data_IF_817293330193
#
_entry.id   IF_817293330193
#
_cell.length_a   1.000
_cell.length_b   1.000
_cell.length_c   1.000
_cell.angle_alpha   90.00
_cell.angle_beta   90.00
_cell.angle_gamma   90.00
#
_symmetry.space_group_name_H-M   'P 1'
#
loop_
_entity.id
_entity.type
_entity.pdbx_description
1 polymer ?
#
# COMPACT_ATOMS: atom_id res chain seq x y z
N UNK A 1 -18.19 -34.49 -22.08
CA UNK A 1 -17.01 -34.23 -21.18
C UNK A 1 -17.39 -32.97 -21.21
N UNK A 2 -17.49 -32.93 -19.82
CA UNK A 2 -17.73 -31.27 -19.25
C UNK A 2 -16.39 -30.84 -19.10
N UNK A 3 -16.09 -29.57 -19.24
CA UNK A 3 -14.55 -29.09 -18.80
C UNK A 3 -15.30 -28.00 -17.29
N UNK A 4 -13.84 -28.67 -16.35
CA UNK A 4 -14.21 -27.35 -14.97
C UNK A 4 -13.66 -26.28 -15.16
N UNK A 5 -15.12 -25.73 -14.83
CA UNK A 5 -14.76 -23.86 -14.62
C UNK A 5 -13.69 -23.88 -13.87
N UNK A 6 -12.52 -22.98 -14.42
CA UNK A 6 -11.62 -22.32 -13.80
C UNK A 6 -12.09 -21.19 -13.23
N UNK A 7 -12.65 -21.13 -11.79
CA UNK A 7 -12.91 -20.00 -10.72
C UNK A 7 -11.64 -19.37 -10.67
N UNK A 8 -11.32 -18.12 -11.50
CA UNK A 8 -10.45 -17.31 -11.25
C UNK A 8 -11.12 -16.53 -9.92
N UNK A 9 -9.51 -16.70 -8.83
CA UNK A 9 -10.47 -15.39 -7.80
C UNK A 9 -10.67 -14.08 -7.97
N UNK A 10 -11.83 -13.65 -7.65
CA UNK A 10 -13.16 -12.87 -8.00
C UNK A 10 -12.08 -11.70 -6.88
N UNK A 11 -11.52 -10.34 -7.45
CA UNK A 11 -10.97 -9.66 -7.17
C UNK A 11 -12.60 -8.70 -6.12
N UNK A 12 -11.78 -8.59 -5.09
CA UNK A 12 -13.40 -8.28 -3.63
C UNK A 12 -13.73 -7.27 -4.49
N UNK A 13 -15.65 -7.19 -4.68
CA UNK A 13 -16.55 -5.97 -5.40
C UNK A 13 -16.48 -4.86 -4.50
N UNK A 14 -16.54 -5.13 -3.27
CA UNK A 14 -17.03 -4.11 -1.86
C UNK A 14 -15.74 -3.69 -0.77
N UNK A 15 -15.82 -2.75 -0.75
CA UNK A 15 -14.81 -2.29 0.69
C UNK A 15 -15.07 -3.26 1.69
N UNK A 16 -15.97 -3.90 1.96
CA UNK A 16 -16.22 -4.77 3.21
C UNK A 16 -15.27 -6.65 2.79
N UNK A 17 -15.70 -6.87 1.39
CA UNK A 17 -15.22 -7.54 1.53
C UNK A 17 -13.46 -7.59 0.97
N UNK A 18 -13.29 -6.26 0.55
CA UNK A 18 -11.41 -6.34 0.41
C UNK A 18 -10.92 -6.07 1.86
N UNK A 19 -11.50 -5.57 3.09
CA UNK A 19 -11.36 -5.74 4.13
C UNK A 19 -11.07 -7.16 4.97
N UNK A 20 -12.30 -7.77 4.34
CA UNK A 20 -12.18 -8.83 4.94
C UNK A 20 -11.24 -10.08 4.53
N UNK A 21 -10.96 -9.79 3.04
CA UNK A 21 -9.97 -10.23 2.37
C UNK A 21 -8.45 -9.66 2.99
N UNK A 22 -8.43 -8.91 3.31
CA UNK A 22 -7.02 -7.70 3.67
C UNK A 22 -7.08 -8.63 5.00
N UNK A 23 -7.75 -8.71 5.83
CA UNK A 23 -7.85 -9.23 7.40
C UNK A 23 -7.80 -11.17 7.49
N UNK A 24 -7.68 -11.89 6.39
CA UNK A 24 -7.36 -12.75 6.09
C UNK A 24 -6.29 -12.91 5.61
N UNK A 25 -5.31 -12.32 5.50
CA UNK A 25 -3.86 -12.18 4.95
C UNK A 25 -2.99 -12.93 6.02
N UNK A 26 -1.98 -13.52 5.89
CA UNK A 26 -1.32 -13.94 7.00
C UNK A 26 -0.58 -13.14 7.37
N UNK A 27 -0.06 -12.53 8.74
CA UNK A 27 1.19 -11.97 9.33
C UNK A 27 2.33 -12.24 10.26
N UNK A 28 3.62 -12.09 9.23
CA UNK A 28 4.50 -12.78 9.94
C UNK A 28 5.65 -11.15 10.67
N UNK A 29 6.36 -11.36 11.63
CA UNK A 29 7.23 -10.53 11.75
C UNK A 29 8.10 -10.04 10.81
N UNK A 30 8.73 -10.91 9.98
CA UNK A 30 9.39 -11.02 9.15
C UNK A 30 8.71 -10.82 7.17
N UNK A 31 9.02 -10.45 6.90
CA UNK A 31 8.64 -10.20 5.11
C UNK A 31 8.82 -11.76 4.46
N UNK A 32 8.01 -11.80 3.71
CA UNK A 32 8.26 -13.31 2.97
C UNK A 32 9.36 -14.64 2.67
N UNK A 33 10.31 -13.07 2.51
CA UNK A 33 11.78 -13.68 2.04
C UNK A 33 12.72 -14.13 3.14
N UNK A 34 11.96 -13.98 4.57
CA UNK A 34 12.41 -13.86 5.82
C UNK A 34 13.32 -13.06 6.46
N UNK A 35 14.28 -12.18 5.68
CA UNK A 35 15.24 -11.56 5.31
C UNK A 35 15.38 -10.22 6.44
N UNK A 36 14.20 -9.77 5.95
CA UNK A 36 13.99 -8.42 6.66
C UNK A 36 12.65 -7.98 7.19
N UNK A 37 12.43 -7.06 8.33
CA UNK A 37 11.04 -6.70 9.22
C UNK A 37 10.08 -6.60 7.95
N UNK A 38 8.77 -6.92 8.28
CA UNK A 38 7.61 -6.62 7.88
C UNK A 38 7.33 -5.48 8.53
N UNK A 39 7.45 -4.39 8.26
CA UNK A 39 7.41 -3.17 8.57
C UNK A 39 7.67 -2.13 7.35
N UNK A 40 6.36 -1.31 7.19
CA UNK A 40 6.33 -0.29 6.21
C UNK A 40 6.05 0.60 6.32
N UNK A 41 6.11 1.63 6.12
CA UNK A 41 6.11 2.91 6.04
C UNK A 41 5.50 3.75 4.68
N UNK A 42 4.42 4.25 4.74
CA UNK A 42 3.47 4.97 3.88
C UNK A 42 3.61 6.62 4.12
N UNK A 43 2.83 6.99 3.18
CA UNK A 43 3.23 8.40 2.73
C UNK A 43 2.30 8.78 1.39
N UNK A 44 1.47 9.89 1.05
CA UNK A 44 1.05 10.25 0.29
C UNK A 44 1.67 11.19 -0.25
N UNK A 45 1.73 11.14 -1.73
CA UNK A 45 2.53 11.80 -1.92
C UNK A 45 2.26 12.65 -3.48
N UNK A 46 2.51 13.97 -3.84
CA UNK A 46 1.93 14.19 -4.87
C UNK A 46 2.81 14.14 -6.09
N UNK A 47 2.13 13.33 -7.57
CA UNK A 47 2.73 13.74 -8.27
C UNK A 47 2.51 14.50 -9.04
N UNK A 48 3.40 15.75 -10.06
CA UNK A 48 3.17 16.34 -11.14
C UNK A 48 3.42 16.46 -12.38
N UNK A 49 3.85 14.82 -12.79
CA UNK A 49 3.93 14.75 -14.20
C UNK A 49 2.69 14.47 -14.79
N UNK A 50 2.02 14.97 -15.75
CA UNK A 50 1.05 14.61 -16.85
C UNK A 50 0.94 12.96 -16.84
N UNK A 51 -0.68 12.80 -16.62
CA UNK A 51 -1.29 13.63 -15.70
C UNK A 51 -1.18 13.96 -14.38
N UNK A 52 -0.99 14.38 -13.63
CA UNK A 52 -0.78 14.79 -11.90
C UNK A 52 -1.70 14.10 -11.50
N UNK A 53 -1.59 13.71 -10.11
CA UNK A 53 -2.69 13.21 -9.29
C UNK A 53 -1.88 12.46 -7.54
N UNK A 54 -2.69 12.21 -6.99
CA UNK A 54 -1.90 11.56 -5.73
C UNK A 54 -1.65 9.91 -5.51
N UNK A 55 -0.47 9.70 -5.11
CA UNK A 55 -0.15 8.09 -5.23
C UNK A 55 0.04 7.76 -3.64
N UNK A 56 -0.42 6.71 -3.07
CA UNK A 56 0.11 5.89 -1.95
C UNK A 56 0.99 5.48 -2.26
N UNK A 57 2.55 5.79 -1.34
CA UNK A 57 3.42 5.36 -1.19
C UNK A 57 4.00 4.58 -0.30
N UNK A 58 4.32 3.27 -0.76
CA UNK A 58 4.70 2.12 0.51
C UNK A 58 5.60 1.46 0.28
N UNK A 59 6.87 1.81 1.31
CA UNK A 59 8.03 1.10 1.36
C UNK A 59 8.34 0.24 2.87
N UNK A 60 8.81 -0.56 2.18
CA UNK A 60 10.05 -1.24 3.31
C UNK A 60 11.39 -0.79 3.34
N UNK A 61 11.61 -0.10 4.62
CA UNK A 61 12.45 0.40 4.79
C UNK A 61 14.32 -0.33 4.56
N UNK A 62 13.90 -1.10 5.11
CA UNK A 62 15.10 -2.31 5.50
C UNK A 62 15.27 -3.06 3.80
N UNK A 63 14.90 -3.46 3.01
CA UNK A 63 14.66 -3.96 1.66
C UNK A 63 14.98 -2.66 0.66
N UNK A 64 14.44 -1.59 0.85
CA UNK A 64 14.28 -0.29 0.23
C UNK A 64 13.06 -0.76 -1.04
N UNK A 65 12.52 -1.73 -0.85
CA UNK A 65 11.61 -1.92 -1.98
C UNK A 65 10.43 -1.16 -1.56
N UNK A 66 9.52 -0.75 -2.81
CA UNK A 66 8.56 0.22 -3.01
C UNK A 66 7.61 -0.27 -3.64
N UNK A 67 6.56 0.31 -3.70
CA UNK A 67 5.12 0.08 -4.26
C UNK A 67 4.21 1.19 -3.94
N UNK A 68 3.94 1.68 -5.21
CA UNK A 68 2.69 3.22 -5.42
C UNK A 68 1.21 2.20 -5.94
N UNK A 69 0.53 3.24 -5.29
CA UNK A 69 -0.94 2.97 -5.51
C UNK A 69 -1.19 4.51 -6.19
N UNK A 70 -1.90 4.31 -7.24
CA UNK A 70 -2.72 5.82 -7.75
C UNK A 70 -3.87 5.95 -6.71
N UNK A 71 -3.74 7.00 -6.07
CA UNK A 71 -5.41 7.35 -5.48
C UNK A 71 -6.45 7.94 -6.32
N UNK A 72 -7.74 7.41 -5.80
CA UNK A 72 -8.92 8.03 -6.59
C UNK A 72 -9.10 9.63 -6.00
N UNK A 73 -8.48 10.78 -5.71
CA UNK A 73 -8.47 11.69 -5.13
C UNK A 73 -7.44 12.75 -6.23
N UNK A 74 -8.22 14.31 -5.72
CA UNK A 74 -7.94 15.14 -6.46
C UNK A 74 -6.25 15.55 -6.18
N UNK A 75 -5.52 16.33 -6.68
CA UNK A 75 -4.31 16.61 -6.05
C UNK A 75 -4.64 17.90 -5.22
N UNK A 76 -5.44 18.78 -5.21
CA UNK A 76 -6.00 19.34 -4.40
C UNK A 76 -6.40 18.99 -3.17
N UNK A 77 -6.50 17.42 -2.88
CA UNK A 77 -6.84 17.19 -1.71
C UNK A 77 -5.89 16.53 -0.77
N UNK A 78 -4.67 16.89 -1.40
CA UNK A 78 -3.71 16.10 -0.77
C UNK A 78 -2.95 16.52 0.58
N UNK A 79 -3.99 17.61 0.62
CA UNK A 79 -3.80 18.69 2.24
C UNK A 79 -4.81 18.65 3.46
N UNK A 80 -5.91 17.36 2.39
CA UNK A 80 -7.22 17.69 3.90
C UNK A 80 -7.36 15.68 3.79
N UNK A 81 -6.42 15.53 5.07
CA UNK A 81 -6.31 14.41 5.61
C UNK A 81 -7.66 13.53 5.61
N UNK A 82 -8.90 14.25 5.73
CA UNK A 82 -10.48 13.81 5.89
C UNK A 82 -10.87 13.23 4.71
N UNK A 83 -10.63 13.70 3.41
CA UNK A 83 -10.76 13.31 2.03
C UNK A 83 -10.12 12.58 1.79
N UNK A 84 -8.27 12.09 2.40
CA UNK A 84 -8.05 11.02 1.60
C UNK A 84 -7.84 9.78 1.96
N UNK A 85 -8.48 9.96 3.95
CA UNK A 85 -8.89 8.52 4.61
C UNK A 85 -8.97 7.20 4.41
N UNK A 86 -10.30 7.87 3.21
CA UNK A 86 -11.00 6.48 2.87
C UNK A 86 -10.36 6.34 1.22
N UNK A 87 -9.93 7.07 0.56
CA UNK A 87 -9.36 6.15 -0.51
C UNK A 87 -7.66 5.62 0.14
N UNK A 88 -6.81 6.22 0.40
CA UNK A 88 -5.92 5.71 1.19
C UNK A 88 -5.57 4.38 2.02
N UNK A 89 -7.32 4.61 2.77
CA UNK A 89 -7.30 2.49 3.43
C UNK A 89 -8.29 1.39 2.53
N UNK A 90 -8.78 1.80 1.49
CA UNK A 90 -8.79 1.10 0.05
C UNK A 90 -7.81 0.95 -0.55
N UNK A 91 -6.98 1.42 -0.70
CA UNK A 91 -5.78 1.67 -1.59
C UNK A 91 -4.42 0.88 -0.76
N UNK A 92 -4.75 0.96 0.45
CA UNK A 92 -3.61 -0.23 1.61
C UNK A 92 -3.99 -1.43 1.32
N UNK A 93 -5.33 -1.87 1.62
CA UNK A 93 -6.03 -2.98 1.27
C UNK A 93 -5.72 -3.96 0.32
N UNK A 94 -6.16 -2.82 -0.95
CA UNK A 94 -6.04 -3.67 -2.29
C UNK A 94 -4.34 -3.84 -2.66
N UNK A 95 -3.57 -2.94 -2.26
CA UNK A 95 -2.21 -3.26 -2.53
C UNK A 95 -1.46 -4.65 -1.72
N UNK A 96 -1.94 -5.11 -0.69
CA UNK A 96 -1.36 -5.93 0.12
C UNK A 96 -2.48 -7.48 -0.36
N UNK A 97 -3.81 -7.16 -0.68
CA UNK A 97 -4.39 -8.30 -0.88
C UNK A 97 -4.01 -8.94 -2.45
N UNK A 98 -3.59 -8.04 -3.28
CA UNK A 98 -3.07 -8.01 -4.51
C UNK A 98 -1.69 -8.39 -4.82
N UNK A 99 -0.87 -8.65 -3.22
CA UNK A 99 0.00 -9.15 -3.26
C UNK A 99 1.25 -7.90 -3.57
N UNK A 100 1.23 -6.62 -4.05
CA UNK A 100 1.59 -5.68 -4.93
C UNK A 100 2.43 -5.95 -5.98
N UNK A 101 1.54 -6.16 -6.81
CA UNK A 101 2.05 -6.75 -8.28
C UNK A 101 1.39 -5.58 -8.79
N UNK A 102 2.04 -5.60 -10.11
CA UNK A 102 1.87 -4.92 -11.60
C UNK A 102 1.05 -5.66 -11.93
N UNK A 103 -0.41 -5.07 -12.48
CA UNK A 103 -0.98 -6.30 -13.42
C UNK A 103 -0.58 -5.87 -14.59
N UNK A 104 0.40 -4.78 -15.01
CA UNK A 104 0.93 -5.14 -16.14
C UNK A 104 2.11 -6.22 -16.51
N UNK A 105 2.48 -6.77 -15.36
CA UNK A 105 3.74 -7.84 -15.28
C UNK A 105 3.13 -9.28 -15.72
N UNK A 106 4.13 -9.50 -16.95
CA UNK A 106 3.17 -10.96 -17.26
C UNK A 106 3.81 -12.15 -16.52
N UNK A 107 3.33 -12.49 -15.53
CA UNK A 107 3.75 -13.40 -13.91
C UNK A 107 2.90 -14.54 -13.98
N UNK A 108 3.58 -15.59 -14.55
CA UNK A 108 2.90 -17.10 -14.32
C UNK A 108 2.39 -17.30 -12.99
N UNK A 109 0.99 -17.83 -13.00
CA UNK A 109 0.26 -18.01 -11.43
C UNK A 109 0.45 -18.73 -10.32
N UNK A 110 1.90 -19.82 -10.90
CA UNK A 110 2.24 -20.14 -9.98
C UNK A 110 4.08 -19.83 -9.22
N UNK A 111 4.22 -18.60 -10.00
CA UNK A 111 5.16 -17.81 -10.19
C UNK A 111 4.64 -16.68 -9.24
N UNK A 112 3.38 -16.26 -8.83
CA UNK A 112 3.24 -15.51 -8.15
C UNK A 112 3.12 -15.70 -6.63
N UNK A 113 4.09 -14.20 -6.16
CA UNK A 113 3.95 -13.80 -4.93
C UNK A 113 3.01 -13.95 -3.99
N UNK A 114 2.72 -14.69 -2.92
CA UNK A 114 1.73 -15.12 -2.12
C UNK A 114 1.13 -13.88 -1.25
N UNK A 115 0.17 -12.93 -1.31
CA UNK A 115 -0.22 -12.12 -0.16
C UNK A 115 -0.23 -12.45 0.86
N UNK A 116 0.35 -11.09 1.85
CA UNK A 116 0.59 -11.20 3.36
C UNK A 116 0.04 -9.62 3.61
N UNK A 117 -0.06 -9.66 5.04
CA UNK A 117 -0.18 -8.39 5.40
C UNK A 117 0.89 -7.64 6.08
N UNK A 118 0.85 -6.72 6.22
CA UNK A 118 2.40 -5.62 7.55
C UNK A 118 1.83 -6.29 8.66
N UNK A 119 2.37 -6.64 9.59
CA UNK A 119 3.18 -6.46 10.69
C UNK A 119 2.90 -5.48 11.30
N UNK A 120 3.84 -4.14 10.83
CA UNK A 120 3.54 -3.36 11.41
C UNK A 120 3.63 -2.19 10.30
N UNK A 121 2.94 -1.53 10.48
CA UNK A 121 2.94 0.35 9.84
C UNK A 121 3.14 1.02 10.52
N UNK A 122 3.76 2.59 9.45
CA UNK A 122 4.47 3.68 10.17
C UNK A 122 3.96 4.59 9.07
N UNK A 123 3.02 5.91 9.34
CA UNK A 123 2.94 6.89 8.70
C UNK A 123 4.14 8.15 9.05
N UNK A 124 4.20 8.92 8.35
CA UNK A 124 5.57 9.80 8.46
C UNK A 124 5.03 10.59 9.43
N UNK A 125 5.86 11.77 9.92
CA UNK A 125 5.31 12.50 11.45
C UNK A 125 4.39 13.61 10.76
N UNK A 126 4.72 14.18 9.11
CA UNK A 126 3.94 14.53 8.22
C UNK A 126 2.16 14.44 8.14
N UNK A 127 2.10 13.07 8.23
CA UNK A 127 0.92 12.42 8.01
C UNK A 127 0.26 11.71 9.27
N UNK A 128 0.16 12.34 10.64
CA UNK A 128 -0.40 11.69 11.64
C UNK A 128 -1.34 11.63 11.52
N UNK A 129 -1.90 12.89 10.92
CA UNK A 129 -3.32 13.24 11.28
C UNK A 129 -4.22 12.27 10.64
N UNK A 130 -3.82 11.55 8.80
CA UNK A 130 -3.95 10.68 7.93
C UNK A 130 -4.12 9.23 8.62
N UNK A 131 -2.67 9.58 9.27
CA UNK A 131 -2.76 7.90 9.87
C UNK A 131 -3.70 7.69 10.49
N UNK A 132 -4.41 8.20 12.06
CA UNK A 132 -5.25 8.56 12.93
C UNK A 132 -6.66 8.28 12.28
N UNK A 133 -6.80 8.95 10.64
CA UNK A 133 -7.66 8.39 9.86
C UNK A 133 -8.24 7.59 9.47
N UNK A 134 -6.99 7.05 8.44
CA UNK A 134 -7.25 5.82 8.12
C UNK A 134 -7.00 4.49 8.81
N UNK A 135 -6.56 4.92 10.24
CA UNK A 135 -6.65 3.40 11.28
C UNK A 135 -8.04 3.26 11.62
N UNK A 136 -8.96 4.56 11.69
CA UNK A 136 -10.24 4.51 12.18
C UNK A 136 -11.13 4.32 10.70
N UNK A 137 -10.67 4.34 9.40
CA UNK A 137 -11.46 4.02 8.18
C UNK A 137 -11.32 2.18 8.51
N UNK A 138 -10.09 1.62 8.67
CA UNK A 138 -9.71 0.28 8.68
C UNK A 138 -10.71 -0.29 9.60
N UNK A 139 -10.66 0.23 10.70
CA UNK A 139 -11.66 -0.54 11.77
C UNK A 139 -12.83 -0.38 11.71
N UNK A 140 -13.46 0.40 11.01
CA UNK A 140 -14.97 0.90 10.77
C UNK A 140 -15.38 -0.16 9.51
N UNK A 141 -14.01 -0.69 8.87
CA UNK A 141 -14.78 -1.63 7.70
C UNK A 141 -14.34 -2.83 8.10
N UNK A 142 -14.09 -3.32 9.54
CA UNK A 142 -13.88 -4.28 10.24
C UNK A 142 -12.58 -4.94 10.15
N UNK A 143 -11.47 -4.37 10.05
CA UNK A 143 -9.90 -5.05 9.80
C UNK A 143 -9.94 -4.94 11.76
N UNK A 144 -9.54 -5.87 12.17
CA UNK A 144 -9.31 -6.28 13.52
C UNK A 144 -8.45 -5.56 13.82
N UNK A 145 -8.49 -5.01 15.55
CA UNK A 145 -7.88 -4.25 16.57
C UNK A 145 -6.79 -5.20 17.04
N UNK A 146 -6.67 -6.20 16.92
CA UNK A 146 -5.34 -6.83 17.37
C UNK A 146 -4.92 -6.61 16.22
N UNK A 147 -4.71 -6.44 15.16
CA UNK A 147 -3.57 -6.12 14.04
C UNK A 147 -3.09 -4.82 13.93
N UNK A 148 -1.96 -4.67 14.63
CA UNK A 148 -1.05 -3.70 14.96
C UNK A 148 -1.30 -2.91 13.66
N UNK A 149 -1.62 -1.66 13.71
CA UNK A 149 -1.85 -0.80 12.16
C UNK A 149 -0.91 0.49 12.05
N UNK A 150 -0.77 1.04 13.16
CA UNK A 150 0.15 2.21 12.86
C UNK A 150 1.02 2.57 14.29
N UNK A 151 2.27 1.99 14.01
CA UNK A 151 3.28 2.23 15.05
C UNK A 151 3.95 4.19 14.48
N UNK A 152 4.39 4.76 15.80
CA UNK A 152 5.28 5.67 14.97
C UNK A 152 6.43 5.39 13.95
N UNK A 153 6.52 6.59 13.29
CA UNK A 153 7.88 6.39 12.64
C UNK A 153 9.21 6.78 13.14
N UNK A 154 10.31 6.07 13.01
CA UNK A 154 11.54 6.27 13.51
C UNK A 154 12.47 7.33 12.39
N UNK A 155 12.62 8.67 13.23
CA UNK A 155 13.23 9.33 12.22
C UNK A 155 14.62 8.51 10.92
N UNK A 156 14.93 7.49 11.39
CA UNK A 156 16.23 6.74 10.50
C UNK A 156 14.76 5.67 9.23
N UNK A 157 13.78 5.49 9.38
CA UNK A 157 12.96 5.05 8.91
C UNK A 157 12.21 6.48 8.02
N UNK A 158 11.73 6.95 8.29
CA UNK A 158 11.54 8.40 7.70
C UNK A 158 12.64 8.65 6.66
N UNK A 159 13.27 8.78 6.81
CA UNK A 159 14.75 9.44 6.42
C UNK A 159 14.94 8.62 4.53
N UNK A 160 15.01 6.84 5.09
CA UNK A 160 14.71 6.28 3.96
C UNK A 160 13.61 6.60 2.93
N UNK A 161 12.76 6.60 3.81
CA UNK A 161 11.34 6.58 3.15
C UNK A 161 11.24 7.76 1.85
N UNK A 162 11.86 8.77 2.50
CA UNK A 162 12.18 10.33 1.78
C UNK A 162 12.83 9.84 0.72
N UNK A 163 14.07 9.21 0.71
CA UNK A 163 15.12 9.19 -0.05
C UNK A 163 14.88 7.99 -1.27
N UNK A 164 14.01 7.12 -0.52
CA UNK A 164 13.64 6.26 -1.63
C UNK A 164 12.26 6.48 -2.44
N UNK A 165 11.86 7.27 -1.75
CA UNK A 165 10.78 8.26 -2.92
C UNK A 165 11.23 9.31 -4.15
N UNK A 166 12.63 10.19 -3.52
CA UNK A 166 13.38 10.85 -4.09
C UNK A 166 13.80 10.24 -5.66
N UNK A 167 14.68 8.96 -5.35
CA UNK A 167 15.21 8.28 -6.36
C UNK A 167 14.38 7.84 -7.81
N UNK A 168 12.90 7.31 -6.81
CA UNK A 168 12.02 7.02 -7.38
C UNK A 168 11.23 7.87 -8.38
N UNK A 169 11.01 8.91 -7.72
CA UNK A 169 10.26 9.91 -8.60
C UNK A 169 11.72 11.46 -9.74
N UNK A 170 13.18 10.73 -9.46
CA UNK A 170 13.77 11.26 -10.33
C UNK A 170 14.18 10.09 -11.65
N UNK A 171 13.83 8.94 -10.90
CA UNK A 171 13.97 7.96 -12.67
C UNK A 171 12.45 8.19 -13.00
N UNK A 172 11.64 7.84 -12.46
CA UNK A 172 10.09 8.69 -13.23
C UNK A 172 9.80 10.09 -14.18
N UNK A 173 10.81 10.68 -13.60
CA UNK A 173 10.58 11.68 -14.52
C UNK A 173 11.55 11.74 -15.47
N UNK A 174 12.44 11.38 -15.32
CA UNK A 174 13.69 11.03 -16.49
C UNK A 174 13.00 10.01 -17.42
N UNK A 175 12.49 9.22 -17.07
CA UNK A 175 11.68 8.16 -18.05
C UNK A 175 10.71 8.87 -19.14
N UNK A 176 10.10 10.25 -18.76
CA UNK A 176 8.87 10.87 -19.62
C UNK A 176 9.62 11.99 -20.10
N UNK A 177 10.40 12.68 -19.81
CA UNK A 177 11.12 13.86 -20.54
C UNK A 177 11.62 12.90 -21.64
N UNK A 178 11.73 13.32 -23.44
CA UNK A 178 11.83 12.33 -24.60
C UNK A 178 13.52 12.51 -24.53
#
# INVERSE_FOLDING_TARGET
MSQPSTSTPSTPSTPYELAKAYSALPRTQKTPSGKVDNLWVLSVRKVTLEPPGLVLHLVNPDSRYVHVEKLPAAIDDADQPQRLAVPVALALMKAFVEGMMNPNTPIAPHDRPKPFAPWSMAMLDSDQQLAKLVQRQLKGLGVDKDKRTFDTTTPQHASIADQVWHDFFEKLSNAVEP
#
